data_IF_800256052225
#
_entry.id   IF_800256052225
#
_cell.length_a   1.000
_cell.length_b   1.000
_cell.length_c   1.000
_cell.angle_alpha   90.00
_cell.angle_beta   90.00
_cell.angle_gamma   90.00
#
_symmetry.space_group_name_H-M   'P 1'
#
loop_
_entity.id
_entity.type
_entity.pdbx_description
1 polymer ?
#
# COMPACT_ATOMS: atom_id res chain seq x y z
N UNK A 1 -23.70 -35.44 -32.61
CA UNK A 1 -22.57 -34.17 -32.48
C UNK A 1 -22.79 -33.52 -33.84
N UNK A 2 -23.80 -31.87 -33.26
CA UNK A 2 -24.18 -31.29 -34.40
C UNK A 2 -23.15 -30.63 -34.31
N UNK A 3 -21.76 -30.56 -35.35
CA UNK A 3 -20.67 -30.52 -35.34
C UNK A 3 -20.43 -28.62 -35.63
N UNK A 4 -20.35 -27.69 -34.83
CA UNK A 4 -20.60 -26.83 -34.42
C UNK A 4 -19.73 -26.06 -36.40
N UNK A 5 -20.41 -25.40 -37.10
CA UNK A 5 -19.90 -24.83 -38.23
C UNK A 5 -19.04 -23.49 -38.02
N UNK A 6 -18.47 -23.08 -39.65
CA UNK A 6 -17.48 -22.06 -39.24
C UNK A 6 -18.54 -20.79 -39.74
N UNK A 7 -19.65 -20.96 -40.60
CA UNK A 7 -20.73 -20.32 -40.68
C UNK A 7 -21.65 -20.18 -39.03
N UNK A 8 -21.95 -21.07 -38.53
CA UNK A 8 -22.75 -20.77 -37.45
C UNK A 8 -21.79 -19.87 -36.23
N UNK A 9 -20.67 -20.33 -36.07
CA UNK A 9 -19.76 -19.75 -34.90
C UNK A 9 -19.39 -18.01 -35.46
N UNK A 10 -19.83 -17.53 -36.30
CA UNK A 10 -18.93 -16.63 -37.14
C UNK A 10 -20.75 -15.63 -37.08
N UNK A 11 -22.31 -16.54 -37.11
CA UNK A 11 -23.12 -15.58 -37.02
C UNK A 11 -23.62 -15.67 -35.37
N UNK A 12 -23.11 -16.67 -34.50
CA UNK A 12 -23.10 -16.13 -33.18
C UNK A 12 -22.62 -15.00 -32.76
N UNK A 13 -21.36 -14.55 -32.92
CA UNK A 13 -20.68 -13.79 -32.53
C UNK A 13 -21.36 -12.26 -33.19
N UNK A 14 -22.36 -12.44 -34.24
CA UNK A 14 -22.95 -11.25 -34.64
C UNK A 14 -24.64 -11.06 -33.40
N UNK A 15 -24.97 -11.78 -33.02
CA UNK A 15 -25.87 -11.72 -31.98
C UNK A 15 -25.56 -10.90 -30.67
N UNK A 16 -26.94 -10.45 -30.26
CA UNK A 16 -27.22 -10.37 -28.66
C UNK A 16 -25.99 -11.23 -27.81
N UNK A 17 -25.41 -11.26 -26.90
CA UNK A 17 -24.95 -12.10 -25.63
C UNK A 17 -25.83 -13.13 -25.71
N UNK A 18 -27.13 -12.79 -24.89
CA UNK A 18 -28.45 -13.93 -24.73
C UNK A 18 -28.38 -15.14 -25.33
N UNK A 19 -28.68 -14.45 -27.22
CA UNK A 19 -29.13 -15.26 -27.95
C UNK A 19 -28.01 -15.87 -28.46
N UNK A 20 -26.96 -15.65 -28.58
CA UNK A 20 -25.52 -16.60 -29.09
C UNK A 20 -25.17 -17.28 -28.00
N UNK A 21 -25.41 -17.70 -26.81
CA UNK A 21 -24.64 -18.01 -25.99
C UNK A 21 -25.88 -18.92 -26.33
N UNK A 22 -27.01 -18.85 -25.98
CA UNK A 22 -27.99 -19.70 -26.08
C UNK A 22 -28.03 -20.70 -27.08
N UNK A 23 -28.12 -19.94 -28.71
CA UNK A 23 -27.34 -20.83 -29.57
C UNK A 23 -26.01 -21.61 -29.60
N UNK A 24 -25.06 -20.87 -29.34
CA UNK A 24 -23.65 -22.00 -29.09
C UNK A 24 -24.06 -23.05 -27.90
N UNK A 25 -24.88 -22.87 -27.04
CA UNK A 25 -25.01 -23.84 -25.91
C UNK A 25 -26.18 -24.81 -26.96
N UNK A 26 -26.75 -25.11 -27.93
CA UNK A 26 -27.50 -26.17 -28.47
C UNK A 26 -26.25 -26.94 -29.26
N UNK A 27 -25.22 -26.33 -29.69
CA UNK A 27 -24.12 -27.26 -30.19
C UNK A 27 -23.03 -28.27 -29.05
N UNK A 28 -23.49 -28.50 -27.95
CA UNK A 28 -22.65 -28.96 -27.07
C UNK A 28 -23.46 -29.83 -25.95
N UNK A 29 -23.21 -31.02 -25.69
CA UNK A 29 -23.85 -31.93 -24.77
C UNK A 29 -23.48 -31.46 -23.23
N UNK A 30 -24.13 -31.21 -22.60
CA UNK A 30 -24.00 -30.57 -21.13
C UNK A 30 -24.28 -31.56 -20.16
N UNK A 31 -23.55 -32.60 -20.11
CA UNK A 31 -23.54 -34.07 -19.08
C UNK A 31 -22.41 -33.63 -17.61
N UNK A 32 -21.64 -32.67 -18.01
CA UNK A 32 -20.52 -32.59 -16.46
C UNK A 32 -21.06 -32.07 -15.12
N UNK A 33 -22.13 -31.69 -15.36
CA UNK A 33 -22.87 -30.78 -13.97
C UNK A 33 -24.42 -31.63 -14.14
N UNK A 34 -24.98 -31.66 -13.10
CA UNK A 34 -26.37 -31.96 -12.54
C UNK A 34 -26.96 -30.81 -12.10
N UNK A 35 -26.42 -29.49 -11.84
CA UNK A 35 -26.58 -28.39 -10.89
C UNK A 35 -27.20 -27.38 -12.36
N UNK A 36 -28.00 -26.66 -12.64
CA UNK A 36 -28.46 -25.87 -13.44
C UNK A 36 -27.49 -24.73 -13.34
N UNK A 37 -27.50 -24.15 -12.19
CA UNK A 37 -26.45 -22.70 -12.28
C UNK A 37 -24.91 -23.04 -12.74
N UNK A 38 -24.58 -24.29 -12.12
CA UNK A 38 -23.25 -24.64 -12.75
C UNK A 38 -23.27 -25.26 -14.23
N UNK A 39 -24.25 -25.19 -14.50
CA UNK A 39 -24.45 -25.84 -16.30
C UNK A 39 -24.53 -24.37 -16.90
N UNK A 40 -24.94 -23.11 -16.26
CA UNK A 40 -25.40 -22.56 -16.68
C UNK A 40 -23.72 -20.92 -16.94
N UNK A 41 -23.08 -21.54 -16.03
CA UNK A 41 -21.74 -20.74 -15.68
C UNK A 41 -21.00 -21.41 -16.73
N UNK A 42 -20.88 -22.59 -17.17
CA UNK A 42 -20.09 -23.75 -17.65
C UNK A 42 -20.32 -23.14 -19.43
N UNK A 43 -21.73 -22.97 -19.74
CA UNK A 43 -22.35 -22.08 -20.83
C UNK A 43 -21.70 -20.81 -20.90
N UNK A 44 -21.69 -20.23 -20.33
CA UNK A 44 -21.18 -18.75 -20.39
C UNK A 44 -19.61 -18.18 -20.34
N UNK A 45 -18.89 -19.68 -19.56
CA UNK A 45 -17.31 -19.17 -19.97
C UNK A 45 -17.07 -19.93 -20.98
N UNK A 46 -17.58 -20.94 -21.62
CA UNK A 46 -17.39 -21.71 -23.43
C UNK A 46 -17.65 -20.48 -24.22
N UNK A 47 -19.39 -19.82 -24.27
CA UNK A 47 -19.37 -18.44 -25.47
C UNK A 47 -17.81 -17.25 -24.71
N UNK A 48 -17.68 -16.71 -23.62
CA UNK A 48 -17.37 -15.49 -23.22
C UNK A 48 -15.33 -15.82 -23.94
N UNK A 49 -15.08 -17.33 -24.00
CA UNK A 49 -13.30 -17.73 -24.40
C UNK A 49 -13.96 -17.58 -26.14
N UNK A 50 -14.86 -18.37 -26.65
CA UNK A 50 -14.88 -18.11 -28.02
C UNK A 50 -15.23 -17.00 -28.58
N UNK A 51 -16.09 -15.97 -27.79
CA UNK A 51 -16.11 -14.47 -28.21
C UNK A 51 -15.04 -13.86 -28.37
N UNK A 52 -14.22 -13.73 -27.09
CA UNK A 52 -12.66 -13.46 -27.16
C UNK A 52 -12.11 -13.61 -28.33
N UNK A 53 -11.46 -15.02 -28.49
CA UNK A 53 -10.70 -15.93 -29.56
C UNK A 53 -11.37 -14.69 -30.79
N UNK A 54 -12.75 -14.80 -30.82
CA UNK A 54 -12.96 -13.96 -32.35
C UNK A 54 -12.18 -12.65 -32.29
N UNK A 55 -12.49 -11.72 -30.96
CA UNK A 55 -11.50 -10.77 -31.07
C UNK A 55 -10.56 -10.47 -31.32
N UNK A 56 -9.85 -10.97 -30.74
CA UNK A 56 -8.30 -11.39 -31.01
C UNK A 56 -8.15 -11.48 -31.93
N UNK A 57 -9.01 -11.70 -33.29
CA UNK A 57 -8.71 -11.92 -34.58
C UNK A 57 -8.21 -13.72 -34.94
N UNK A 58 -8.73 -14.74 -34.28
CA UNK A 58 -8.20 -15.92 -34.36
C UNK A 58 -9.44 -16.00 -35.78
N UNK A 59 -9.00 -16.74 -36.47
CA UNK A 59 -9.44 -17.92 -37.79
C UNK A 59 -10.89 -18.37 -36.64
N UNK A 60 -12.45 -18.81 -37.92
CA UNK A 60 -13.01 -18.86 -37.41
C UNK A 60 -13.01 -20.50 -36.91
N UNK A 61 -11.92 -21.55 -37.60
CA UNK A 61 -11.65 -22.45 -37.22
C UNK A 61 -10.92 -22.66 -35.75
N UNK A 62 -10.38 -21.99 -35.53
CA UNK A 62 -9.67 -21.40 -34.75
C UNK A 62 -10.21 -21.46 -33.01
N UNK A 63 -11.30 -20.64 -33.13
CA UNK A 63 -12.60 -19.85 -32.37
C UNK A 63 -13.37 -21.14 -32.33
N UNK A 64 -13.85 -22.26 -33.42
CA UNK A 64 -14.68 -23.12 -32.64
C UNK A 64 -13.36 -24.06 -31.79
N UNK A 65 -11.96 -24.21 -31.92
CA UNK A 65 -11.40 -25.19 -30.99
C UNK A 65 -11.48 -24.64 -30.04
N UNK A 66 -11.10 -22.93 -29.56
CA UNK A 66 -11.64 -22.53 -28.50
C UNK A 66 -12.49 -22.67 -27.64
N UNK A 67 -14.12 -22.82 -28.25
CA UNK A 67 -15.00 -23.56 -27.82
C UNK A 67 -14.59 -24.70 -26.79
N UNK A 68 -14.31 -25.62 -27.92
CA UNK A 68 -14.19 -26.72 -27.35
C UNK A 68 -13.36 -26.98 -26.45
N UNK A 69 -11.87 -26.32 -26.92
CA UNK A 69 -11.18 -26.58 -25.41
C UNK A 69 -11.31 -26.11 -23.98
N UNK A 70 -12.49 -25.11 -24.20
CA UNK A 70 -13.38 -24.13 -22.78
C UNK A 70 -14.00 -25.30 -22.17
N UNK A 71 -14.91 -25.40 -23.28
CA UNK A 71 -15.80 -27.00 -22.51
C UNK A 71 -15.20 -27.62 -22.08
N UNK A 72 -14.03 -28.48 -21.90
CA UNK A 72 -13.01 -29.54 -21.81
C UNK A 72 -12.64 -29.10 -20.58
N UNK A 73 -11.77 -27.78 -20.48
CA UNK A 73 -10.98 -27.48 -19.34
C UNK A 73 -11.83 -27.07 -18.16
N UNK A 74 -13.04 -26.29 -18.25
CA UNK A 74 -13.63 -26.00 -17.35
C UNK A 74 -14.22 -27.18 -15.97
N UNK A 75 -14.84 -27.93 -16.14
CA UNK A 75 -15.07 -29.11 -15.07
C UNK A 75 -13.50 -29.79 -14.27
N UNK A 76 -12.41 -29.19 -15.35
CA UNK A 76 -11.16 -29.84 -14.35
C UNK A 76 -10.93 -28.15 -13.85
N UNK A 77 -11.40 -27.39 -13.97
CA UNK A 77 -11.19 -25.92 -12.79
C UNK A 77 -11.14 -26.13 -11.63
N UNK A 78 -11.93 -26.92 -11.00
CA UNK A 78 -12.28 -27.42 -9.85
C UNK A 78 -11.41 -27.94 -8.63
N UNK A 79 -11.04 -27.07 -7.79
CA UNK A 79 -10.39 -27.82 -6.69
C UNK A 79 -8.45 -27.31 -7.42
N UNK A 80 -8.81 -26.57 -8.06
CA UNK A 80 -6.76 -26.47 -8.66
C UNK A 80 -6.19 -25.40 -8.20
N UNK A 81 -5.25 -25.83 -7.83
CA UNK A 81 -4.26 -24.49 -7.57
C UNK A 81 -3.96 -23.27 -8.28
N UNK A 82 -3.53 -22.36 -7.75
CA UNK A 82 -3.01 -21.16 -9.04
C UNK A 82 -1.80 -21.88 -10.14
N UNK A 83 -0.65 -22.73 -9.50
CA UNK A 83 0.22 -23.24 -10.98
C UNK A 83 -0.12 -24.39 -11.47
N UNK A 84 -0.88 -25.45 -11.01
CA UNK A 84 -1.90 -26.22 -11.71
C UNK A 84 -2.67 -25.99 -12.66
N UNK A 85 -3.11 -24.68 -12.41
CA UNK A 85 -4.26 -24.05 -13.55
C UNK A 85 -3.72 -23.17 -14.36
N UNK A 86 -1.86 -22.59 -13.95
CA UNK A 86 -1.46 -22.37 -15.29
C UNK A 86 -1.04 -23.20 -15.86
N UNK A 87 -0.43 -24.21 -15.42
CA UNK A 87 -0.12 -25.36 -16.30
C UNK A 87 -1.43 -26.43 -17.31
N UNK A 88 -2.64 -26.28 -16.94
CA UNK A 88 -3.13 -26.27 -17.55
C UNK A 88 -3.90 -25.86 -18.96
N UNK A 89 -4.16 -24.84 -18.75
CA UNK A 89 -3.93 -23.62 -19.78
C UNK A 89 -2.85 -23.59 -20.51
N UNK A 90 -1.46 -23.38 -20.12
CA UNK A 90 -0.39 -23.57 -21.18
C UNK A 90 -0.79 -24.98 -21.76
N UNK A 91 -1.17 -26.17 -21.22
CA UNK A 91 -0.88 -27.33 -21.65
C UNK A 91 -2.18 -27.32 -23.05
N UNK A 92 -3.43 -26.89 -22.59
CA UNK A 92 -4.45 -26.82 -23.43
C UNK A 92 -4.16 -25.86 -25.10
N UNK A 93 -3.96 -25.10 -24.96
CA UNK A 93 -3.18 -23.87 -25.87
C UNK A 93 -2.28 -24.29 -26.79
N UNK A 94 -1.41 -25.10 -25.94
CA UNK A 94 -0.09 -25.92 -26.59
C UNK A 94 -0.68 -26.97 -27.49
N UNK A 95 -1.91 -27.73 -26.96
CA UNK A 95 -2.26 -28.99 -27.79
C UNK A 95 -3.40 -28.11 -28.87
N UNK A 96 -4.53 -26.87 -28.58
CA UNK A 96 -5.48 -26.61 -29.15
C UNK A 96 -4.78 -25.99 -30.19
N UNK A 97 -3.60 -24.72 -30.32
CA UNK A 97 -2.93 -23.58 -31.08
C UNK A 97 -1.67 -24.24 -31.39
N UNK A 98 -1.50 -24.70 -32.23
CA UNK A 98 -0.27 -25.14 -32.93
C UNK A 98 0.51 -23.95 -33.55
N UNK A 99 -0.28 -23.45 -34.46
CA UNK A 99 -0.30 -22.61 -35.52
C UNK A 99 -0.38 -20.54 -35.17
N UNK A 100 -0.73 -20.32 -33.75
CA UNK A 100 -1.19 -18.94 -33.39
C UNK A 100 0.41 -18.29 -33.20
N UNK A 101 0.11 -16.98 -33.36
CA UNK A 101 1.32 -15.94 -33.33
C UNK A 101 1.53 -15.85 -31.49
N UNK A 102 3.24 -15.71 -31.47
CA UNK A 102 3.17 -15.33 -29.93
C UNK A 102 2.51 -14.85 -28.84
N UNK A 103 1.86 -13.05 -29.75
CA UNK A 103 1.01 -12.22 -29.20
C UNK A 103 -0.36 -12.43 -28.98
N UNK A 104 -0.91 -13.36 -29.91
CA UNK A 104 -2.15 -14.35 -29.65
C UNK A 104 -2.40 -14.80 -28.38
N UNK A 105 -1.01 -16.12 -28.12
CA UNK A 105 -1.02 -16.74 -27.31
C UNK A 105 -0.80 -16.31 -25.99
N UNK A 106 0.10 -14.88 -25.53
CA UNK A 106 0.24 -14.02 -24.26
C UNK A 106 -1.60 -13.61 -24.32
N UNK A 107 -2.01 -12.96 -25.13
CA UNK A 107 -3.62 -12.32 -24.83
C UNK A 107 -4.63 -13.33 -24.34
N UNK A 108 -4.70 -14.27 -25.03
CA UNK A 108 -5.47 -15.41 -24.51
C UNK A 108 -4.60 -16.13 -23.24
N UNK A 109 -3.55 -16.68 -22.78
CA UNK A 109 -3.42 -17.13 -21.56
C UNK A 109 -3.70 -15.91 -20.26
N UNK A 110 -3.69 -14.34 -20.87
CA UNK A 110 -3.45 -13.24 -19.81
C UNK A 110 -5.62 -13.39 -19.64
N UNK A 111 -6.31 -13.65 -20.77
CA UNK A 111 -7.56 -13.78 -20.87
C UNK A 111 -8.41 -14.83 -19.79
N UNK A 112 -7.67 -16.19 -19.61
CA UNK A 112 -8.21 -17.07 -18.87
C UNK A 112 -7.32 -17.07 -17.75
N UNK A 113 -6.55 -16.23 -17.47
CA UNK A 113 -5.83 -16.35 -16.16
C UNK A 113 -6.74 -14.75 -15.27
N UNK A 114 -6.83 -14.00 -15.87
CA UNK A 114 -7.91 -12.97 -15.39
C UNK A 114 -9.68 -13.09 -15.50
N UNK A 115 -9.55 -13.98 -16.64
CA UNK A 115 -11.36 -14.59 -16.08
C UNK A 115 -11.53 -15.76 -14.93
N UNK A 116 -10.63 -16.66 -14.82
CA UNK A 116 -9.92 -17.64 -13.93
C UNK A 116 -9.91 -16.67 -12.54
N UNK A 117 -9.26 -15.67 -12.14
CA UNK A 117 -8.96 -15.12 -10.94
C UNK A 117 -10.56 -14.10 -10.99
N UNK A 118 -11.08 -13.84 -11.26
CA UNK A 118 -12.67 -13.20 -11.43
C UNK A 118 -13.22 -14.37 -10.84
N UNK A 119 -13.46 -15.05 -11.75
CA UNK A 119 -14.34 -16.84 -11.57
C UNK A 119 -13.77 -16.83 -10.59
N UNK A 120 -12.72 -17.77 -10.11
CA UNK A 120 -12.32 -18.15 -8.95
C UNK A 120 -12.76 -17.94 -7.53
N UNK A 121 -13.06 -16.24 -6.84
CA UNK A 121 -13.95 -16.12 -6.30
C UNK A 121 -15.37 -16.42 -6.27
N UNK A 122 -16.24 -16.48 -7.56
CA UNK A 122 -17.49 -16.80 -7.62
C UNK A 122 -17.47 -18.50 -8.14
N UNK A 123 -17.00 -18.68 -8.72
CA UNK A 123 -16.58 -19.93 -8.45
C UNK A 123 -16.33 -20.91 -7.76
N UNK A 124 -15.64 -20.74 -7.01
CA UNK A 124 -14.91 -21.47 -5.68
C UNK A 124 -16.60 -21.32 -4.17
N UNK A 125 -17.13 -20.31 -4.84
CA UNK A 125 -18.43 -20.42 -4.39
C UNK A 125 -19.56 -20.82 -4.57
N UNK A 126 -19.81 -21.17 -5.86
CA UNK A 126 -20.94 -21.67 -6.55
C UNK A 126 -19.98 -23.22 -6.83
N UNK A 127 -18.73 -23.46 -6.79
CA UNK A 127 -18.49 -24.98 -7.26
C UNK A 127 -18.71 -26.00 -6.01
N UNK A 128 -18.12 -25.09 -5.39
CA UNK A 128 -17.68 -26.04 -3.83
C UNK A 128 -18.84 -26.31 -2.86
N UNK A 129 -19.94 -25.81 -3.20
CA UNK A 129 -21.24 -26.06 -2.86
C UNK A 129 -21.71 -26.17 -1.59
N UNK A 130 -19.98 -25.48 -0.79
CA UNK A 130 -20.57 -24.89 0.58
C UNK A 130 -20.93 -23.50 0.73
N UNK A 131 -21.83 -23.15 1.47
CA UNK A 131 -21.89 -21.87 1.55
C UNK A 131 -20.95 -20.94 2.34
N UNK A 132 -19.87 -20.35 1.94
CA UNK A 132 -18.52 -20.14 2.32
C UNK A 132 -19.52 -18.78 3.47
N UNK A 133 -19.59 -19.04 4.65
CA UNK A 133 -19.98 -18.16 5.31
C UNK A 133 -19.23 -16.84 5.72
N UNK A 134 -17.83 -17.06 5.15
CA UNK A 134 -17.13 -15.69 4.95
C UNK A 134 -17.40 -14.76 3.74
N UNK A 135 -18.09 -15.28 3.21
CA UNK A 135 -18.16 -14.59 1.63
C UNK A 135 -19.11 -13.47 2.13
N UNK A 136 -20.32 -13.66 2.74
CA UNK A 136 -21.23 -12.79 3.29
C UNK A 136 -20.61 -11.69 4.34
N UNK A 137 -19.65 -12.23 5.26
CA UNK A 137 -18.95 -11.39 6.15
C UNK A 137 -17.82 -10.17 5.04
N UNK A 138 -17.24 -11.23 3.83
CA UNK A 138 -15.99 -10.19 3.16
C UNK A 138 -16.87 -9.85 2.02
N UNK A 139 -18.03 -9.53 1.75
CA UNK A 139 -18.73 -8.86 1.09
C UNK A 139 -18.58 -7.31 1.59
N UNK A 140 -18.70 -6.68 3.05
CA UNK A 140 -18.25 -5.37 3.00
C UNK A 140 -16.75 -5.50 2.79
N UNK A 141 -16.90 -4.70 1.78
CA UNK A 141 -15.65 -3.63 1.68
C UNK A 141 -15.35 -3.14 3.38
N UNK A 142 -14.38 -3.44 3.67
CA UNK A 142 -14.44 -2.21 4.62
C UNK A 142 -13.60 -1.77 4.10
N UNK A 143 -14.29 -0.09 4.15
CA UNK A 143 -13.74 0.82 3.87
C UNK A 143 -12.77 1.53 4.76
N UNK A 144 -11.23 1.94 4.29
CA UNK A 144 -10.64 2.30 5.31
C UNK A 144 -11.26 3.12 5.97
N UNK A 145 -10.40 3.11 7.43
CA UNK A 145 -11.52 3.81 8.07
C UNK A 145 -11.32 5.33 7.74
N UNK A 146 -12.24 5.99 7.77
CA UNK A 146 -12.46 7.31 7.45
C UNK A 146 -11.44 8.15 8.13
N UNK A 147 -9.95 8.74 7.24
CA UNK A 147 -9.10 9.69 7.42
C UNK A 147 -9.75 10.69 8.66
N UNK A 148 -8.94 10.60 10.14
CA UNK A 148 -9.67 11.57 10.82
C UNK A 148 -9.81 13.08 10.09
N UNK A 149 -10.58 14.19 10.89
CA UNK A 149 -10.70 14.97 9.79
C UNK A 149 -9.26 15.90 10.21
N UNK A 150 -9.03 16.84 9.29
CA UNK A 150 -7.96 17.85 9.31
C UNK A 150 -7.75 18.80 10.57
N UNK A 151 -8.36 19.11 11.30
CA UNK A 151 -8.80 19.46 12.24
C UNK A 151 -8.13 19.32 13.69
N UNK A 152 -8.16 17.54 14.04
CA UNK A 152 -7.44 16.86 14.42
C UNK A 152 -5.52 16.76 13.99
N UNK A 153 -5.23 17.14 12.86
CA UNK A 153 -3.80 17.33 12.42
C UNK A 153 -3.27 18.50 13.25
N UNK A 154 -2.02 17.76 13.13
CA UNK A 154 -1.07 18.38 14.03
C UNK A 154 -0.12 19.58 12.80
N UNK A 155 -0.31 20.85 12.76
CA UNK A 155 1.15 21.38 11.64
C UNK A 155 2.27 20.75 11.81
N UNK A 156 2.56 20.68 10.50
CA UNK A 156 3.81 19.44 10.48
C UNK A 156 5.12 20.75 11.10
N UNK A 157 5.52 21.86 11.20
CA UNK A 157 6.39 22.59 11.76
C UNK A 157 5.73 22.89 13.13
N UNK A 158 5.11 22.70 14.55
CA UNK A 158 4.77 22.28 15.43
C UNK A 158 4.82 20.61 15.55
N UNK A 159 4.69 19.86 14.84
CA UNK A 159 5.07 18.30 14.68
C UNK A 159 6.95 18.28 15.14
N UNK A 160 7.35 18.99 14.01
CA UNK A 160 8.99 19.07 13.91
C UNK A 160 9.32 19.35 15.04
N UNK A 161 9.03 20.20 15.24
CA UNK A 161 9.25 21.43 16.60
C UNK A 161 9.23 20.22 18.16
N UNK A 162 8.56 19.20 17.62
CA UNK A 162 7.96 18.00 18.78
C UNK A 162 9.08 17.42 18.71
N UNK A 163 9.13 16.69 18.05
CA UNK A 163 9.89 15.98 17.25
C UNK A 163 11.86 16.14 17.44
N UNK A 164 11.58 17.31 17.64
CA UNK A 164 13.56 17.84 17.83
C UNK A 164 13.51 17.98 19.64
N UNK A 165 12.36 18.43 20.12
CA UNK A 165 12.78 18.72 21.29
C UNK A 165 12.36 17.48 22.23
N UNK A 166 12.19 16.44 21.94
CA UNK A 166 11.97 14.84 22.20
C UNK A 166 13.14 14.46 22.23
N UNK A 167 13.97 14.44 20.86
CA UNK A 167 15.21 14.12 20.88
C UNK A 167 16.27 14.99 21.49
N UNK A 168 16.25 15.90 21.43
CA UNK A 168 16.98 17.05 22.46
C UNK A 168 16.55 16.46 24.13
N UNK A 169 15.43 16.09 24.63
CA UNK A 169 14.95 15.62 26.01
C UNK A 169 15.68 14.24 26.23
N UNK A 170 16.08 13.34 25.45
CA UNK A 170 16.04 12.11 25.18
C UNK A 170 18.23 11.90 25.13
N UNK A 171 18.56 12.76 24.40
CA UNK A 171 19.80 13.09 24.67
C UNK A 171 20.32 13.74 25.96
N UNK A 172 19.72 15.11 26.69
CA UNK A 172 19.68 15.50 27.86
C UNK A 172 19.65 14.29 28.98
N UNK A 173 18.55 13.20 28.92
CA UNK A 173 17.99 12.14 29.92
C UNK A 173 19.46 11.31 30.02
N UNK A 174 20.18 11.12 28.75
CA UNK A 174 21.28 10.22 28.73
C UNK A 174 22.41 10.99 28.99
N UNK A 175 22.81 12.19 28.70
CA UNK A 175 24.15 13.11 29.36
C UNK A 175 24.10 13.07 31.07
N UNK A 176 22.83 13.25 31.32
CA UNK A 176 22.69 13.58 32.55
C UNK A 176 22.82 12.05 33.82
N UNK A 177 22.40 11.29 32.99
CA UNK A 177 22.64 9.19 33.27
C UNK A 177 24.38 9.57 33.37
N UNK A 178 24.77 9.45 32.14
CA UNK A 178 25.91 9.04 32.21
C UNK A 178 27.01 9.95 33.37
N UNK A 179 26.39 11.57 33.29
CA UNK A 179 27.14 12.56 34.57
C UNK A 179 26.95 11.47 35.72
N UNK A 180 25.88 11.12 36.06
CA UNK A 180 25.23 10.38 37.58
C UNK A 180 26.28 9.52 37.30
N UNK A 181 26.66 8.26 36.57
CA UNK A 181 26.88 7.07 36.69
C UNK A 181 28.74 7.71 36.83
N UNK A 182 29.04 8.59 36.30
CA UNK A 182 30.35 8.89 36.26
C UNK A 182 30.83 9.34 38.09
N UNK A 183 29.45 10.46 38.95
CA UNK A 183 29.63 10.57 39.91
C UNK A 183 29.44 9.54 41.11
N UNK A 184 28.80 8.74 40.85
CA UNK A 184 28.55 7.36 41.71
C UNK A 184 29.18 6.48 41.28
N UNK A 185 29.91 6.33 40.44
CA UNK A 185 30.86 5.11 40.20
C UNK A 185 32.24 5.68 41.21
N UNK A 186 32.98 4.50 41.11
CA UNK A 186 34.69 4.90 41.59
C UNK A 186 35.58 5.46 40.48
N UNK A 187 35.76 6.44 41.18
CA UNK A 187 36.94 7.16 39.85
C UNK A 187 38.16 6.69 39.42
N UNK A 188 38.74 6.18 40.59
CA UNK A 188 39.88 5.42 40.56
C UNK A 188 39.42 4.08 40.61
N UNK A 189 40.12 2.76 39.33
CA UNK A 189 39.83 1.82 39.53
C UNK A 189 41.09 1.53 39.97
N UNK A 190 41.62 0.74 41.25
CA UNK A 190 42.93 -0.01 41.96
C UNK A 190 42.93 -1.05 41.08
N UNK A 191 43.56 -1.25 39.99
CA UNK A 191 44.06 -2.86 39.39
C UNK A 191 44.44 -3.22 40.14
N UNK A 192 44.28 -4.56 40.57
CA UNK A 192 44.95 -5.70 41.03
C UNK A 192 46.26 -5.20 41.21
N UNK A 193 47.40 -5.18 42.24
CA UNK A 193 48.51 -5.42 42.10
C UNK A 193 48.59 -6.85 41.57
N UNK A 194 49.30 -6.66 40.53
CA UNK A 194 50.33 -7.45 40.02
C UNK A 194 51.16 -7.50 40.80
N UNK A 195 51.95 -8.07 41.84
CA UNK A 195 53.01 -8.44 42.60
C UNK A 195 53.36 -9.91 42.01
N UNK A 196 54.52 -9.32 41.61
CA UNK A 196 55.34 -10.58 41.41
C UNK A 196 55.03 -11.95 42.36
N UNK A 197 54.22 -12.79 42.02
CA UNK A 197 53.96 -13.65 43.26
C UNK A 197 56.06 -14.45 43.62
N UNK A 198 56.13 -14.10 44.92
CA UNK A 198 57.66 -14.29 45.20
C UNK A 198 58.80 -13.98 45.51
N UNK A 199 58.39 -12.69 45.34
CA UNK A 199 59.93 -11.72 45.39
C UNK A 199 59.57 -10.66 46.11
N UNK A 200 60.68 -10.79 47.71
CA UNK A 200 60.26 -9.97 49.06
C UNK A 200 60.93 -8.36 48.09
N UNK A 201 60.05 -7.85 47.90
CA UNK A 201 60.17 -6.50 47.27
C UNK A 201 60.95 -5.29 48.15
N UNK A 202 62.32 -4.71 47.65
CA UNK A 202 63.40 -4.32 48.48
C UNK A 202 61.98 -2.47 48.69
N UNK A 203 62.51 -2.00 49.66
CA UNK A 203 62.16 -0.60 50.28
C UNK A 203 61.88 0.52 49.22
N UNK A 204 62.47 0.25 48.23
CA UNK A 204 62.85 1.08 46.72
C UNK A 204 62.25 0.61 46.07
N UNK A 205 61.63 -0.83 45.97
CA UNK A 205 60.86 -1.24 44.58
C UNK A 205 59.64 -1.13 44.91
N UNK A 206 59.11 -1.41 46.43
CA UNK A 206 57.75 -1.13 46.90
C UNK A 206 57.21 0.74 46.61
N UNK A 207 58.32 1.42 46.80
CA UNK A 207 57.89 2.87 46.51
C UNK A 207 57.76 3.27 45.32
N UNK A 208 58.80 1.92 44.39
CA UNK A 208 57.96 2.52 42.76
C UNK A 208 56.90 2.28 42.21
N UNK A 209 56.60 0.79 42.88
CA UNK A 209 54.69 0.36 42.61
C UNK A 209 53.79 1.47 43.47
N UNK A 210 54.43 1.92 44.07
CA UNK A 210 53.28 3.22 44.91
C UNK A 210 53.20 4.40 44.31
N UNK A 211 54.27 4.77 43.47
CA UNK A 211 54.48 5.79 43.04
C UNK A 211 53.81 5.60 41.28
N UNK A 212 53.89 4.12 40.51
CA UNK A 212 53.09 4.12 39.74
C UNK A 212 51.72 3.96 39.60
N UNK A 213 50.96 3.23 40.99
CA UNK A 213 49.87 3.48 41.45
C UNK A 213 49.41 4.29 41.63
N UNK A 214 49.97 5.60 42.20
CA UNK A 214 49.47 6.82 42.59
C UNK A 214 49.16 7.81 41.57
N UNK A 215 50.42 7.72 40.85
CA UNK A 215 50.40 7.96 39.32
C UNK A 215 49.13 7.35 38.15
N UNK A 216 48.98 6.47 38.29
CA UNK A 216 48.02 5.92 37.35
C UNK A 216 46.52 6.47 37.98
N UNK A 217 46.31 6.52 39.52
CA UNK A 217 45.24 6.66 40.22
C UNK A 217 45.09 8.07 39.92
N UNK A 218 45.82 9.40 39.71
CA UNK A 218 45.90 10.46 39.34
C UNK A 218 45.45 10.48 37.98
N UNK A 219 46.33 10.03 36.88
CA UNK A 219 45.90 10.65 35.60
C UNK A 219 44.32 9.65 34.66
N UNK A 220 43.64 8.59 36.17
CA UNK A 220 42.47 8.29 35.65
C UNK A 220 41.56 9.44 36.26
N UNK A 221 41.58 10.06 37.86
CA UNK A 221 40.78 10.84 38.59
C UNK A 221 40.98 12.23 37.03
N UNK A 222 42.03 12.53 36.73
CA UNK A 222 42.47 13.81 35.62
C UNK A 222 41.33 13.64 34.33
N UNK A 223 41.15 12.08 33.85
CA UNK A 223 40.43 11.77 32.90
C UNK A 223 39.01 11.89 33.06
N UNK A 224 38.26 11.63 34.46
CA UNK A 224 37.21 11.40 34.68
C UNK A 224 37.02 12.86 34.86
N UNK A 225 37.78 13.48 35.26
CA UNK A 225 37.05 14.98 35.78
C UNK A 225 37.11 15.73 34.26
N UNK A 226 38.24 15.67 33.62
CA UNK A 226 37.64 16.01 31.96
C UNK A 226 36.71 15.34 31.58
N UNK A 227 36.11 14.44 31.42
CA UNK A 227 34.87 13.73 31.00
C UNK A 227 34.33 14.32 31.51
N UNK A 228 33.79 14.48 33.04
CA UNK A 228 33.11 15.20 33.65
C UNK A 228 32.74 16.78 32.92
N UNK A 229 34.16 17.36 32.56
CA UNK A 229 33.27 18.65 32.26
C UNK A 229 33.32 18.84 31.02
N UNK A 230 33.77 18.18 30.12
CA UNK A 230 32.78 17.65 28.84
C UNK A 230 31.33 17.03 28.56
N UNK A 231 30.77 16.86 29.65
CA UNK A 231 29.75 15.59 29.93
C UNK A 231 28.81 16.99 29.91
N UNK A 232 29.14 18.24 31.31
CA UNK A 232 28.50 19.54 31.69
C UNK A 232 27.96 20.66 30.46
N UNK A 233 29.44 20.95 29.65
CA UNK A 233 29.55 21.58 28.64
C UNK A 233 28.47 21.23 27.65
N UNK A 234 28.57 19.71 27.44
CA UNK A 234 27.15 19.20 26.37
C UNK A 234 25.67 19.48 26.44
N UNK A 235 25.62 19.19 28.09
CA UNK A 235 24.28 19.42 28.67
C UNK A 235 23.90 20.70 28.95
N UNK A 236 24.94 21.77 29.09
CA UNK A 236 24.22 22.78 28.86
C UNK A 236 24.20 23.52 27.21
N UNK A 237 24.73 22.74 26.31
CA UNK A 237 24.73 23.45 24.90
C UNK A 237 23.39 23.08 24.49
N UNK A 238 22.70 21.54 24.96
CA UNK A 238 21.27 21.04 24.64
C UNK A 238 20.48 22.24 25.49
N UNK A 239 20.66 22.20 26.81
CA UNK A 239 19.65 23.17 27.45
C UNK A 239 19.32 24.34 26.94
N UNK A 240 20.49 24.72 25.79
CA UNK A 240 20.36 26.11 25.21
C UNK A 240 19.59 25.52 24.24
N UNK A 241 20.24 24.89 23.32
CA UNK A 241 19.00 24.52 21.96
C UNK A 241 17.91 24.54 22.88
N UNK A 242 17.41 23.79 24.02
CA UNK A 242 16.03 23.79 24.18
C UNK A 242 14.78 25.25 24.72
N UNK A 243 16.10 25.62 25.23
CA UNK A 243 16.08 27.28 24.94
C UNK A 243 15.48 28.28 24.14
N UNK A 244 16.15 27.56 23.37
CA UNK A 244 15.80 28.70 21.44
C UNK A 244 15.07 27.81 20.85
N UNK A 245 14.55 26.63 20.93
CA UNK A 245 13.15 26.22 20.66
C UNK A 245 11.92 26.95 21.32
N UNK A 246 12.10 27.24 22.81
CA UNK A 246 10.92 27.61 23.37
C UNK A 246 10.69 28.84 23.18
N UNK A 247 11.78 29.95 22.68
CA UNK A 247 11.73 31.19 22.63
C UNK A 247 11.37 31.91 21.37
N UNK A 248 11.37 31.06 20.19
CA UNK A 248 11.56 31.64 19.10
C UNK A 248 9.88 31.22 18.15
N UNK A 249 8.45 31.61 19.16
CA UNK A 249 7.75 30.91 19.04
C UNK A 249 6.74 32.53 19.07
N UNK A 250 7.21 33.77 19.04
CA UNK A 250 6.17 34.87 18.50
C UNK A 250 6.85 35.59 17.94
N UNK A 251 5.87 35.37 16.73
CA UNK A 251 5.65 37.14 15.69
C UNK A 251 5.26 37.82 16.42
N UNK A 252 5.84 39.03 16.69
CA UNK A 252 5.45 40.52 16.96
C UNK A 252 4.95 40.98 16.04
N UNK A 253 3.77 41.30 16.57
CA UNK A 253 2.65 41.38 15.74
C UNK A 253 2.84 43.37 15.39
N UNK A 254 3.55 43.29 14.51
CA UNK A 254 4.18 44.52 14.18
C UNK A 254 2.53 45.34 13.67
N UNK A 255 1.91 45.96 14.48
CA UNK A 255 0.88 47.07 14.14
C UNK A 255 1.51 48.44 13.24
N UNK A 256 1.43 48.15 12.14
CA UNK A 256 2.13 49.12 11.73
C UNK A 256 0.32 49.97 10.75
N UNK A 257 0.09 50.08 11.40
CA UNK A 257 -1.32 51.62 10.94
C UNK A 257 -1.23 52.77 11.72
N UNK A 258 -0.12 54.05 10.86
CA UNK A 258 -1.00 54.90 10.81
C UNK A 258 -1.21 55.78 9.77
N UNK A 259 -2.21 56.10 8.42
CA UNK A 259 -3.52 56.98 8.58
C UNK A 259 -3.83 57.63 7.55
N UNK A 260 -5.13 57.45 6.73
CA UNK A 260 -5.46 58.89 6.82
C UNK A 260 -5.22 59.84 5.51
N UNK A 261 -6.36 60.58 4.77
CA UNK A 261 -7.35 60.31 3.78
C UNK A 261 -7.05 61.15 2.60
N UNK A 262 -8.14 60.78 1.59
CA UNK A 262 -8.27 61.82 0.63
C UNK A 262 -9.69 60.94 -0.32
N UNK A 263 -10.59 62.46 -0.91
CA UNK A 263 -12.28 62.06 -0.52
C UNK A 263 -12.32 62.41 -2.26
N UNK A 264 -13.79 61.77 -2.56
CA UNK A 264 -14.36 62.26 -3.81
C UNK A 264 -14.15 61.21 -5.04
N UNK A 265 -15.40 60.93 -6.18
CA UNK A 265 -16.55 61.71 -6.22
C UNK A 265 -17.84 60.74 -6.33
N UNK A 266 -18.76 61.21 -6.16
CA UNK A 266 -19.93 60.69 -6.18
C UNK A 266 -20.79 60.85 -7.70
N UNK A 267 -22.10 60.45 -7.35
CA UNK A 267 -22.74 60.72 -8.52
C UNK A 267 -23.27 59.29 -9.92
N UNK A 268 -24.22 59.04 -10.50
CA UNK A 268 -25.77 59.60 -10.28
C UNK A 268 -26.64 58.42 -10.61
N UNK A 269 -27.57 57.43 -10.31
CA UNK A 269 -28.89 57.52 -10.69
C UNK A 269 -29.29 57.88 -11.96
N UNK A 270 -29.98 56.42 -12.96
CA UNK A 270 -31.37 56.96 -13.23
C UNK A 270 -31.63 55.58 -14.01
N UNK A 271 -32.32 54.76 -13.59
CA UNK A 271 -33.90 54.59 -13.37
C UNK A 271 -34.64 54.64 -14.83
N UNK A 272 -35.63 53.42 -14.47
CA UNK A 272 -36.70 52.98 -15.19
C UNK A 272 -36.72 51.83 -16.28
N UNK A 273 -37.80 50.79 -15.49
CA UNK A 273 -39.64 50.65 -15.77
C UNK A 273 -39.73 50.08 -16.68
N UNK A 274 -40.42 49.26 -16.96
CA UNK A 274 -42.35 48.55 -17.00
C UNK A 274 -42.26 48.53 -18.85
N UNK A 275 -42.98 47.87 -19.30
CA UNK A 275 -44.03 46.57 -19.29
C UNK A 275 -43.99 46.13 -19.81
N UNK A 276 -44.80 44.47 -20.02
CA UNK A 276 -45.72 44.27 -20.02
C UNK A 276 -46.39 43.92 -21.41
N UNK A 277 -47.10 42.32 -21.39
CA UNK A 277 -48.34 41.98 -21.81
C UNK A 277 -48.64 42.14 -23.31
N UNK A 278 -49.26 40.74 -23.68
CA UNK A 278 -50.06 40.62 -25.20
C UNK A 278 -50.22 39.00 -24.70
N UNK A 279 -51.64 38.37 -24.42
CA UNK A 279 -52.35 37.61 -24.80
C UNK A 279 -53.29 38.29 -26.10
N UNK A 280 -52.97 36.90 -26.78
CA UNK A 280 -54.46 36.79 -27.90
C UNK A 280 -54.07 35.20 -28.33
N UNK A 281 -54.73 34.40 -28.07
CA UNK A 281 -55.76 33.16 -28.53
C UNK A 281 -56.07 33.52 -29.83
N UNK A 282 -56.87 32.50 -30.69
CA UNK A 282 -57.65 32.43 -31.89
C UNK A 282 -57.10 32.34 -32.89
N UNK A 283 -57.47 30.82 -34.17
CA UNK A 283 -58.44 30.05 -33.91
C UNK A 283 -58.23 29.53 -35.33
N UNK A 284 -59.16 28.44 -36.01
CA UNK A 284 -58.88 27.97 -37.10
C UNK A 284 -58.26 26.99 -37.75
N UNK A 285 -58.01 25.78 -38.14
CA UNK A 285 -59.41 25.12 -38.69
C UNK A 285 -59.09 23.66 -39.30
#
# INVERSE_FOLDING_TARGET
>A
MDSLTVSEISLIARQQRDVGLQRLSSHFSWTEFCDDDRQSLHQEFVYDVAMFASTCGLSWPNVIRAAVMAKHIFPKLKGLNKPDLIALFLDALSEGFPNITPVQRHQFSSFLINFCITQTRLFNAVVSGVPTPQLLEALEVQLPPTPCPLAQGMDLHEWERQQHQAQLTKQLDQKVEELRDLREGPRVTLGDLDVPEGVELDEKGLLEVVRTTVGAASDQMLASLTQEASLLSDIHGIKLQQAALTTGGHPNPVVSNPGTPVRASANSRKDKRVSRKGLRGQNQG
#
